data_IF_391839998003
#
_entry.id   IF_391839998003
#
_cell.length_a   1.000
_cell.length_b   1.000
_cell.length_c   1.000
_cell.angle_alpha   90.00
_cell.angle_beta   90.00
_cell.angle_gamma   90.00
#
_symmetry.space_group_name_H-M   'P 1'
#
loop_
_entity.id
_entity.type
_entity.pdbx_description
1 polymer ?
#
# COMPACT_ATOMS: atom_id res chain seq x y z
N UNK A 1 -8.82 -20.90 31.68
CA UNK A 1 -8.38 -21.04 30.62
C UNK A 1 -8.74 -21.56 29.91
N UNK A 2 -10.26 -21.05 28.86
CA UNK A 2 -10.46 -22.85 28.28
C UNK A 2 -9.87 -21.96 26.46
N UNK A 3 -9.26 -22.59 26.04
CA UNK A 3 -9.14 -22.81 24.50
C UNK A 3 -10.43 -22.84 23.75
N UNK A 4 -10.80 -22.21 22.99
CA UNK A 4 -11.89 -22.15 22.38
C UNK A 4 -11.31 -21.48 20.72
N UNK A 5 -10.60 -22.45 20.15
CA UNK A 5 -10.27 -22.75 18.91
C UNK A 5 -10.85 -23.49 18.21
N UNK A 6 -12.00 -23.85 17.97
CA UNK A 6 -13.09 -24.55 16.91
C UNK A 6 -12.98 -23.80 15.70
N UNK A 7 -12.04 -24.28 15.12
CA UNK A 7 -11.72 -23.70 13.46
C UNK A 7 -12.56 -24.17 13.17
N UNK A 8 -13.81 -23.50 12.56
CA UNK A 8 -14.96 -24.50 11.67
C UNK A 8 -14.29 -24.01 10.03
N UNK A 9 -13.98 -25.08 9.62
CA UNK A 9 -13.41 -25.25 8.22
C UNK A 9 -14.64 -24.91 7.11
N UNK A 10 -14.70 -23.82 6.48
CA UNK A 10 -15.93 -23.64 5.49
C UNK A 10 -15.26 -23.21 4.50
N UNK A 11 -15.73 -23.90 3.74
CA UNK A 11 -15.33 -23.35 2.00
C UNK A 11 -16.73 -22.80 1.26
N UNK A 12 -16.15 -21.91 0.46
CA UNK A 12 -16.95 -21.33 -0.41
C UNK A 12 -16.83 -22.03 -1.90
N UNK A 13 -17.33 -22.53 -2.59
CA UNK A 13 -16.93 -22.99 -3.69
C UNK A 13 -17.92 -22.43 -5.28
N UNK A 14 -17.18 -22.33 -6.49
CA UNK A 14 -18.13 -21.49 -7.43
C UNK A 14 -18.46 -22.72 -8.40
N UNK A 15 -19.12 -23.43 -8.20
CA UNK A 15 -19.12 -24.17 -9.72
C UNK A 15 -20.92 -23.66 -10.65
N UNK A 16 -20.59 -23.92 -11.86
CA UNK A 16 -21.36 -23.70 -12.64
C UNK A 16 -22.60 -22.26 -12.68
N UNK A 17 -21.61 -21.63 -12.05
CA UNK A 17 -22.31 -20.00 -11.66
C UNK A 17 -22.78 -19.79 -10.46
N UNK A 18 -22.63 -21.02 -9.64
CA UNK A 18 -23.75 -20.94 -8.31
C UNK A 18 -22.52 -21.22 -7.46
N UNK A 19 -23.24 -20.82 -5.94
CA UNK A 19 -22.47 -20.57 -5.03
C UNK A 19 -22.77 -21.90 -3.97
N UNK A 20 -21.42 -22.83 -3.98
CA UNK A 20 -21.88 -23.29 -3.19
C UNK A 20 -21.43 -23.21 -1.72
N UNK A 21 -21.69 -23.62 -0.59
CA UNK A 21 -21.14 -23.48 0.63
C UNK A 21 -21.08 -24.72 1.86
N UNK A 22 -19.81 -24.91 1.51
CA UNK A 22 -19.40 -26.10 2.57
C UNK A 22 -18.84 -25.94 3.69
N UNK A 23 -19.30 -27.16 5.05
CA UNK A 23 -18.71 -26.95 6.26
C UNK A 23 -18.79 -27.61 6.97
N UNK A 24 -18.12 -27.85 8.01
CA UNK A 24 -18.51 -29.19 9.27
C UNK A 24 -19.43 -28.66 10.26
N UNK A 25 -20.27 -29.76 10.60
CA UNK A 25 -21.31 -29.40 11.65
C UNK A 25 -21.22 -30.67 12.39
N UNK A 26 -20.58 -30.58 13.41
CA UNK A 26 -19.63 -31.81 14.47
C UNK A 26 -18.86 -32.66 12.85
N UNK A 27 -19.80 -33.61 12.96
CA UNK A 27 -18.97 -34.93 11.99
C UNK A 27 -19.19 -34.85 10.87
N UNK A 28 -20.34 -34.31 10.81
CA UNK A 28 -21.06 -34.19 8.99
C UNK A 28 -20.18 -33.21 8.66
N UNK A 29 -20.69 -33.32 7.19
CA UNK A 29 -20.24 -32.40 6.19
C UNK A 29 -21.54 -31.88 5.31
N UNK A 30 -21.47 -30.83 5.59
CA UNK A 30 -23.10 -30.05 4.98
C UNK A 30 -22.41 -29.22 3.70
N UNK A 31 -23.32 -29.27 3.06
CA UNK A 31 -23.44 -28.59 1.45
C UNK A 31 -24.50 -27.93 1.41
N UNK A 32 -24.53 -26.36 0.87
CA UNK A 32 -25.64 -26.22 0.26
C UNK A 32 -25.41 -25.20 -0.61
N UNK A 33 -26.32 -24.71 -1.40
CA UNK A 33 -26.70 -23.55 -2.28
C UNK A 33 -26.63 -22.56 -1.61
N UNK A 34 -26.23 -21.37 -1.79
CA UNK A 34 -26.48 -20.28 -1.26
C UNK A 34 -26.46 -18.63 -2.52
N UNK A 35 -27.67 -18.06 -2.19
CA UNK A 35 -27.51 -16.91 -3.12
C UNK A 35 -26.04 -15.96 -3.47
N UNK A 36 -26.37 -15.39 -4.62
CA UNK A 36 -25.22 -14.31 -4.40
C UNK A 36 -25.48 -13.14 -3.65
N UNK A 37 -26.57 -12.80 -3.07
CA UNK A 37 -26.97 -11.81 -2.07
C UNK A 37 -27.19 -12.52 -0.54
N UNK A 38 -27.12 -13.58 -0.50
CA UNK A 38 -26.82 -14.00 0.95
C UNK A 38 -25.22 -13.92 1.00
N UNK A 39 -24.40 -14.57 0.63
CA UNK A 39 -23.05 -14.99 0.13
C UNK A 39 -22.54 -13.15 0.63
N UNK A 40 -22.77 -12.19 0.05
CA UNK A 40 -23.17 -10.10 0.13
C UNK A 40 -22.84 -10.12 1.50
N UNK A 41 -24.75 -10.57 2.08
CA UNK A 41 -24.48 -10.17 3.53
C UNK A 41 -24.05 -10.84 4.30
N UNK A 42 -23.43 -11.67 4.45
CA UNK A 42 -23.14 -12.55 5.28
C UNK A 42 -21.29 -11.69 5.40
N UNK A 43 -20.88 -11.79 4.09
CA UNK A 43 -19.69 -10.85 3.98
C UNK A 43 -19.64 -9.29 4.12
N UNK A 44 -20.68 -8.74 4.30
CA UNK A 44 -20.87 -7.38 4.65
C UNK A 44 -21.41 -7.40 6.35
N UNK A 45 -21.68 -8.11 6.41
CA UNK A 45 -22.06 -8.25 8.12
C UNK A 45 -21.09 -8.27 9.39
N UNK A 46 -19.93 -9.13 8.01
CA UNK A 46 -18.43 -8.92 9.17
C UNK A 46 -18.15 -7.35 8.90
N UNK A 47 -17.88 -6.80 10.43
CA UNK A 47 -17.01 -5.07 10.75
C UNK A 47 -16.02 -5.15 10.22
N UNK A 48 -16.04 -4.48 8.82
CA UNK A 48 -14.47 -4.18 8.58
C UNK A 48 -13.38 -3.09 9.95
N UNK A 49 -12.77 -3.75 10.53
CA UNK A 49 -11.96 -2.90 11.41
C UNK A 49 -10.75 -3.01 10.58
N UNK A 50 -10.33 -1.13 10.11
CA UNK A 50 -9.31 -1.36 9.45
C UNK A 50 -7.87 -1.25 10.14
N UNK A 51 -7.82 -1.69 11.52
CA UNK A 51 -7.08 -1.83 12.80
C UNK A 51 -6.77 0.13 12.56
N UNK A 52 -5.19 0.47 13.57
CA UNK A 52 -4.96 1.62 13.75
C UNK A 52 -4.75 2.12 12.43
N UNK A 53 -4.81 3.10 11.74
CA UNK A 53 -4.30 3.54 10.24
C UNK A 53 -3.45 4.75 10.66
N UNK A 54 -1.96 4.42 10.14
CA UNK A 54 -0.61 5.07 10.37
C UNK A 54 -1.20 6.64 9.80
N UNK A 55 -0.16 7.53 10.63
CA UNK A 55 -0.45 9.06 10.17
C UNK A 55 0.08 9.32 8.63
N UNK A 56 -0.60 10.36 8.44
CA UNK A 56 -0.43 10.82 6.64
C UNK A 56 -1.62 9.67 5.92
N UNK A 57 -1.92 8.82 6.16
CA UNK A 57 -3.52 7.89 5.45
C UNK A 57 -4.74 8.79 5.21
N UNK A 58 -4.97 8.76 3.55
CA UNK A 58 -5.74 9.89 3.49
C UNK A 58 -7.18 8.82 3.14
N UNK A 59 -6.62 8.00 2.82
CA UNK A 59 -7.70 7.05 1.57
C UNK A 59 -7.09 5.30 2.64
N UNK A 60 -8.24 4.54 2.22
CA UNK A 60 -8.39 3.11 2.21
C UNK A 60 -8.86 2.33 2.09
N UNK A 61 -8.16 1.41 1.24
CA UNK A 61 -9.41 0.38 0.24
C UNK A 61 -9.32 -1.36 -0.36
N UNK A 62 -10.24 -2.05 -0.53
CA UNK A 62 -9.93 -3.38 -0.85
C UNK A 62 -10.28 -3.46 -2.51
N UNK A 63 -9.30 -3.79 -3.17
CA UNK A 63 -9.32 -4.15 -4.42
C UNK A 63 -9.45 -5.40 -4.95
N UNK A 64 -9.50 -6.17 -6.18
CA UNK A 64 -9.02 -7.19 -6.71
C UNK A 64 -7.66 -7.20 -6.71
N UNK A 65 -6.46 -6.49 -6.37
CA UNK A 65 -5.50 -6.52 -6.32
C UNK A 65 -4.96 -7.02 -4.60
N UNK A 66 -6.07 -6.96 -4.01
CA UNK A 66 -5.42 -6.77 -1.93
C UNK A 66 -6.01 -4.77 -1.68
N UNK A 67 -5.71 -4.76 -0.16
CA UNK A 67 -5.65 -3.86 0.48
C UNK A 67 -4.76 -3.09 -0.23
N UNK A 68 -5.20 -1.33 -0.12
CA UNK A 68 -4.83 -0.13 -0.81
C UNK A 68 -4.52 0.44 0.04
N UNK A 69 -3.63 1.15 0.17
CA UNK A 69 -3.90 2.75 1.21
C UNK A 69 -3.05 4.01 0.34
N UNK A 70 -3.58 5.10 0.44
CA UNK A 70 -3.16 6.07 -0.34
C UNK A 70 -2.39 7.00 0.96
N UNK A 71 -1.50 7.88 0.96
CA UNK A 71 -1.03 8.45 1.88
C UNK A 71 -0.73 9.78 1.52
N UNK A 72 -0.88 10.75 2.16
CA UNK A 72 -0.29 12.53 1.63
C UNK A 72 0.52 12.77 2.81
N UNK A 73 1.17 13.75 2.43
CA UNK A 73 2.68 14.18 2.59
C UNK A 73 2.80 15.81 2.01
N UNK A 74 2.57 16.56 3.38
CA UNK A 74 2.23 17.43 2.46
C UNK A 74 4.23 18.49 1.85
N UNK A 75 4.01 19.78 1.17
CA UNK A 75 5.38 19.94 1.21
C UNK A 75 6.15 20.04 1.86
N UNK A 76 7.40 19.44 1.64
CA UNK A 76 8.64 19.87 2.85
C UNK A 76 9.81 20.29 2.33
N UNK A 77 10.66 19.96 3.23
CA UNK A 77 12.58 19.48 3.02
C UNK A 77 12.14 18.07 3.28
N UNK A 78 13.33 17.06 2.58
CA UNK A 78 13.15 15.83 2.48
C UNK A 78 14.61 15.52 2.55
N UNK A 79 15.51 14.66 3.18
CA UNK A 79 16.81 14.86 3.02
C UNK A 79 16.98 13.60 2.43
N UNK A 80 17.60 13.29 0.92
CA UNK A 80 17.78 12.08 0.09
C UNK A 80 18.88 11.44 -0.34
N UNK A 81 19.30 10.56 0.08
CA UNK A 81 20.44 10.01 -0.02
C UNK A 81 20.74 9.76 -1.30
N UNK A 82 22.02 10.05 -1.83
CA UNK A 82 22.58 9.97 -3.17
C UNK A 82 23.57 8.83 -3.25
N UNK A 83 23.22 8.25 -4.39
CA UNK A 83 24.56 6.93 -4.61
C UNK A 83 25.85 7.69 -4.74
N UNK A 84 25.74 8.14 -5.24
CA UNK A 84 27.38 8.99 -4.98
C UNK A 84 27.44 10.26 -4.44
N UNK A 85 28.72 10.71 -3.40
CA UNK A 85 28.95 11.61 -2.82
C UNK A 85 28.87 12.89 -3.84
N UNK A 86 28.07 14.03 -3.42
CA UNK A 86 28.44 15.37 -4.63
C UNK A 86 29.37 15.84 -4.08
N UNK A 87 30.04 17.00 -4.32
CA UNK A 87 31.16 18.41 -4.36
C UNK A 87 30.01 19.64 -4.53
N UNK A 88 29.42 19.97 -3.57
CA UNK A 88 28.58 21.73 -3.77
C UNK A 88 29.77 22.74 -4.28
N UNK A 89 29.42 23.61 -5.31
CA UNK A 89 30.14 24.77 -5.88
C UNK A 89 30.09 25.46 -4.00
N UNK A 90 32.03 25.75 -3.62
CA UNK A 90 32.21 26.88 -2.73
C UNK A 90 33.22 25.21 -1.88
N UNK A 91 33.81 24.65 -2.12
CA UNK A 91 34.26 23.76 -1.23
C UNK A 91 33.70 23.13 -0.18
N UNK A 92 34.07 21.24 0.40
CA UNK A 92 33.56 20.82 1.39
C UNK A 92 33.73 19.84 1.59
N UNK A 93 33.36 18.96 2.94
CA UNK A 93 33.32 17.28 2.49
C UNK A 93 32.37 16.89 1.36
N UNK A 94 32.49 15.92 0.84
CA UNK A 94 31.39 15.15 -0.07
C UNK A 94 29.93 15.65 0.52
N UNK A 95 28.93 15.66 0.34
CA UNK A 95 27.66 14.98 0.76
C UNK A 95 27.36 14.02 0.30
N UNK A 96 27.10 12.84 1.23
CA UNK A 96 25.91 11.78 0.75
C UNK A 96 24.56 11.99 1.19
N UNK A 97 23.92 12.99 1.73
CA UNK A 97 22.66 13.41 1.82
C UNK A 97 22.31 14.91 1.39
N UNK A 98 21.23 15.00 0.68
CA UNK A 98 20.82 16.40 -0.03
C UNK A 98 19.43 16.60 0.60
N UNK A 99 19.61 18.15 1.01
CA UNK A 99 17.89 18.16 1.57
C UNK A 99 17.40 19.24 0.61
N UNK A 100 16.17 18.41 -0.06
CA UNK A 100 15.95 18.75 -1.25
C UNK A 100 14.31 19.38 -1.09
N UNK A 101 13.70 20.85 -1.31
CA UNK A 101 12.55 20.97 -1.29
C UNK A 101 11.92 20.28 -2.20
N UNK A 102 10.53 19.49 -1.61
CA UNK A 102 9.97 18.85 -2.42
C UNK A 102 8.37 19.09 -2.39
N UNK A 103 8.09 19.13 -3.36
CA UNK A 103 6.52 19.35 -3.51
C UNK A 103 5.81 18.20 -2.59
N UNK A 104 3.96 18.79 -2.99
CA UNK A 104 3.11 17.66 -1.85
C UNK A 104 3.42 16.13 -2.76
N UNK A 105 3.53 15.07 -1.86
CA UNK A 105 3.24 13.45 -2.40
C UNK A 105 2.55 12.94 -1.88
N UNK A 106 1.52 12.39 -2.67
CA UNK A 106 0.69 11.25 -2.42
C UNK A 106 1.79 9.48 -2.80
N UNK A 107 1.29 8.75 -1.81
CA UNK A 107 2.16 7.73 -2.05
C UNK A 107 1.32 6.26 -1.72
N UNK A 108 1.24 5.70 -2.90
CA UNK A 108 0.06 4.58 -3.05
C UNK A 108 0.55 3.35 -2.85
N UNK A 109 0.02 2.39 -1.64
CA UNK A 109 0.46 1.31 -1.84
C UNK A 109 -0.53 0.37 -2.44
N UNK A 110 -0.57 -1.03 -3.51
CA UNK A 110 -1.59 -1.44 -3.91
C UNK A 110 -1.12 -2.92 -3.64
N UNK A 111 -1.56 -3.83 -3.09
CA UNK A 111 -0.73 -4.90 -2.90
C UNK A 111 0.72 -5.07 -2.36
N UNK A 112 1.59 -5.34 -3.69
CA UNK A 112 2.68 -5.31 -3.19
C UNK A 112 3.39 -4.29 -4.26
N UNK A 113 2.42 -3.46 -5.02
CA UNK A 113 3.09 -2.64 -6.38
C UNK A 113 2.64 -0.92 -5.67
N UNK A 114 3.75 -0.11 -5.39
CA UNK A 114 3.88 1.02 -5.00
C UNK A 114 3.84 2.30 -5.97
N UNK A 115 3.64 3.01 -5.26
CA UNK A 115 3.30 4.40 -6.95
C UNK A 115 3.71 6.02 -5.82
N UNK A 116 4.51 6.77 -6.78
CA UNK A 116 4.34 7.92 -5.95
C UNK A 116 4.10 9.23 -6.79
N UNK A 117 3.24 9.96 -6.58
CA UNK A 117 2.80 11.32 -7.43
C UNK A 117 3.24 12.81 -6.94
N UNK A 118 3.23 13.53 -7.22
CA UNK A 118 3.77 14.90 -6.80
C UNK A 118 2.35 15.90 -6.91
N UNK A 119 2.33 16.67 -6.30
CA UNK A 119 1.13 17.68 -6.48
C UNK A 119 1.72 19.23 -5.73
N UNK A 120 0.89 19.50 -6.52
CA UNK A 120 0.79 21.55 -6.28
C UNK A 120 -0.13 21.98 -5.24
N UNK A 121 -0.93 21.83 -5.56
CA UNK A 121 -2.29 22.37 -4.45
C UNK A 121 -3.26 20.99 -4.27
N UNK A 122 -3.59 20.96 -3.10
CA UNK A 122 -4.17 20.11 -2.59
C UNK A 122 -5.76 20.21 -2.46
N UNK A 123 -6.88 19.46 -3.50
CA UNK A 123 -7.76 19.52 -3.72
C UNK A 123 -8.63 18.31 -3.99
N UNK A 124 -8.34 17.27 -2.51
CA UNK A 124 -9.04 15.96 -3.09
C UNK A 124 -9.65 15.24 -3.87
N UNK A 125 -10.18 14.59 -4.31
CA UNK A 125 -10.23 13.87 -5.44
C UNK A 125 -10.15 14.91 -6.75
N UNK A 126 -9.98 15.90 -7.15
CA UNK A 126 -9.69 17.08 -8.10
C UNK A 126 -8.21 17.50 -7.90
N UNK A 127 -7.43 16.79 -7.27
CA UNK A 127 -6.13 17.26 -7.32
C UNK A 127 -5.51 16.76 -8.82
N UNK A 128 -4.42 17.68 -9.08
CA UNK A 128 -3.76 17.49 -10.29
C UNK A 128 -2.67 16.34 -10.10
N UNK A 129 -2.33 15.28 -10.30
CA UNK A 129 -0.97 14.98 -9.79
C UNK A 129 0.14 14.71 -11.28
N UNK A 130 1.52 14.85 -10.65
CA UNK A 130 2.35 15.20 -11.68
C UNK A 130 3.35 13.80 -11.56
N UNK A 131 4.44 13.88 -12.31
CA UNK A 131 5.96 12.86 -12.03
C UNK A 131 5.91 13.63 -10.74
N UNK A 132 6.25 12.65 -10.29
CA UNK A 132 7.55 12.92 -8.59
C UNK A 132 8.81 13.50 -8.78
N UNK A 133 9.35 14.50 -8.41
CA UNK A 133 11.31 14.66 -9.31
C UNK A 133 11.97 13.69 -8.13
N UNK A 134 12.00 12.59 -8.30
CA UNK A 134 12.21 11.63 -7.85
C UNK A 134 12.97 10.72 -9.05
N UNK A 135 14.33 10.00 -9.03
CA UNK A 135 14.89 9.15 -9.56
C UNK A 135 14.35 8.03 -10.01
N UNK A 136 14.01 7.33 -8.57
CA UNK A 136 13.91 5.98 -9.05
C UNK A 136 12.46 5.76 -9.09
N UNK A 137 11.63 6.81 -9.57
CA UNK A 137 10.30 7.33 -9.96
C UNK A 137 9.89 6.99 -11.45
N UNK A 138 9.19 6.20 -12.23
CA UNK A 138 9.00 5.72 -13.32
C UNK A 138 7.87 6.93 -13.97
N UNK A 139 7.80 7.16 -14.84
CA UNK A 139 6.53 8.45 -15.47
C UNK A 139 5.32 8.28 -15.08
N UNK A 140 5.10 6.80 -14.94
CA UNK A 140 3.87 6.53 -14.79
C UNK A 140 3.28 6.50 -12.92
N UNK A 141 4.69 6.82 -12.34
CA UNK A 141 4.49 6.96 -11.04
C UNK A 141 4.79 5.59 -10.14
N UNK A 142 5.23 4.57 -11.07
CA UNK A 142 5.40 3.39 -10.14
C UNK A 142 7.31 3.50 -9.49
N UNK A 143 7.15 2.62 -8.63
CA UNK A 143 8.68 2.98 -7.40
C UNK A 143 9.36 1.70 -7.88
N UNK A 144 10.78 2.29 -8.36
CA UNK A 144 11.13 1.07 -8.73
C UNK A 144 12.49 0.76 -7.11
N UNK A 145 12.46 -0.04 -6.41
CA UNK A 145 12.85 -0.18 -4.90
C UNK A 145 14.12 -0.46 -5.61
N UNK A 146 14.77 -1.26 -6.67
CA UNK A 146 15.85 -2.17 -6.93
C UNK A 146 15.75 -3.50 -6.53
N UNK A 147 17.05 -3.61 -5.97
CA UNK A 147 16.92 -5.46 -5.45
C UNK A 147 16.21 -5.23 -3.91
N UNK A 148 15.46 -4.40 -3.22
CA UNK A 148 14.59 -4.74 -1.88
C UNK A 148 12.94 -4.74 -2.39
N UNK A 149 12.59 -5.71 -1.69
CA UNK A 149 11.18 -5.84 -1.61
C UNK A 149 10.55 -5.51 -0.78
N UNK A 150 9.53 -4.72 -1.27
CA UNK A 150 8.25 -4.11 -0.39
C UNK A 150 7.51 -4.98 0.16
N UNK A 151 7.04 -4.73 1.27
CA UNK A 151 5.59 -5.81 1.76
C UNK A 151 4.41 -5.38 1.49
N UNK A 152 3.34 -6.30 1.25
CA UNK A 152 2.66 -6.18 0.92
C UNK A 152 1.88 -4.63 1.92
N UNK A 153 0.90 -4.23 0.53
CA UNK A 153 0.31 -2.62 1.43
C UNK A 153 -1.13 -3.29 2.56
N UNK A 154 -0.16 -2.64 3.79
CA UNK A 154 -1.20 -3.14 4.97
C UNK A 154 -1.36 -1.55 6.39
N UNK A 155 -2.01 -1.30 6.84
CA UNK A 155 -1.85 -0.14 8.09
C UNK A 155 -0.57 -0.22 8.67
N UNK A 156 -0.10 -1.28 9.27
CA UNK A 156 1.42 -1.48 9.84
C UNK A 156 2.27 -1.90 8.71
N UNK A 157 2.32 -1.58 7.30
CA UNK A 157 3.69 -1.98 7.18
C UNK A 157 3.76 -0.71 5.62
N UNK A 158 2.90 0.00 5.71
CA UNK A 158 2.73 0.98 5.09
C UNK A 158 3.84 2.35 5.54
N UNK A 159 3.54 2.37 6.38
CA UNK A 159 4.85 3.65 6.97
C UNK A 159 6.84 3.44 6.80
N UNK A 160 6.56 1.18 6.81
CA UNK A 160 7.95 0.83 6.41
C UNK A 160 8.51 0.70 4.87
N UNK A 161 7.32 0.51 3.96
CA UNK A 161 7.53 0.48 3.11
C UNK A 161 7.65 1.77 2.50
N UNK A 162 6.83 3.17 2.97
CA UNK A 162 7.10 4.24 2.74
C UNK A 162 8.85 5.27 3.03
N UNK A 163 9.31 4.33 4.47
CA UNK A 163 11.03 4.76 4.24
C UNK A 163 12.05 3.88 3.51
N UNK A 164 11.92 2.96 3.68
CA UNK A 164 12.72 1.98 2.62
C UNK A 164 12.64 2.50 1.14
N UNK A 165 11.66 3.24 0.63
CA UNK A 165 11.94 3.82 -0.50
C UNK A 165 12.86 5.01 -0.27
N UNK A 166 12.86 5.59 0.88
CA UNK A 166 13.65 6.97 0.84
C UNK A 166 15.25 6.58 1.41
N UNK A 167 15.01 5.23 2.03
CA UNK A 167 16.00 4.45 2.17
C UNK A 167 17.29 3.63 1.20
N UNK A 168 16.36 3.74 0.09
CA UNK A 168 16.71 3.61 -1.33
C UNK A 168 18.14 4.60 -1.81
N UNK A 169 19.40 3.92 -2.36
CA UNK A 169 19.86 4.79 -3.10
C UNK A 169 19.41 5.41 -4.52
N UNK A 170 19.08 7.30 -4.66
CA UNK A 170 18.42 7.74 -5.89
C UNK A 170 19.62 7.61 -6.67
N UNK A 171 19.23 6.95 -7.86
CA UNK A 171 20.63 6.95 -9.20
C UNK A 171 19.29 7.12 -10.38
N UNK A 172 20.00 7.67 -11.38
CA UNK A 172 19.83 8.21 -12.58
C UNK A 172 19.52 7.13 -13.94
N UNK A 173 19.28 5.64 -13.12
CA UNK A 173 19.39 5.16 -14.06
C UNK A 173 17.99 4.45 -14.87
N UNK A 174 16.84 5.25 -14.73
CA UNK A 174 15.61 5.12 -15.00
C UNK A 174 15.51 6.45 -15.70
#
# INVERSE_FOLDING_TARGET
MRDASSGHDASLHFIGGQLLLEYKDGEAVVRKCISPEAARNAFSSAGIDSDWLPEHVCRYGIGPGGPWLLLRFPPGRYLVPLADPIRLSGGGAPHTMLAVPMPGLLFLGYGTRYYVWAYKLWKYAATKLFKAPLANVYPDGAICFGNVHPRVAHGNTIANNWRLFWDTNFSDHL
#
